data_IF_573597766659
#
_entry.id   IF_573597766659
#
_cell.length_a   1.000
_cell.length_b   1.000
_cell.length_c   1.000
_cell.angle_alpha   90.00
_cell.angle_beta   90.00
_cell.angle_gamma   90.00
#
_symmetry.space_group_name_H-M   'P 1'
#
loop_
_entity.id
_entity.type
_entity.pdbx_description
1 polymer ?
#
# COMPACT_ATOMS: atom_id res chain seq x y z
N UNK A 1 -2.77 0.31 19.36
CA UNK A 1 -2.44 0.39 18.04
C UNK A 1 -0.85 -0.62 17.67
N UNK A 2 -0.75 -1.04 16.94
CA UNK A 2 -0.26 -2.30 16.30
C UNK A 2 0.81 -1.64 15.25
N UNK A 3 2.24 -1.91 15.12
CA UNK A 3 3.28 -1.55 14.44
C UNK A 3 2.72 -2.01 12.92
N UNK A 4 2.76 -1.00 12.13
CA UNK A 4 2.97 -1.74 10.29
C UNK A 4 4.23 -2.38 10.10
N UNK A 5 3.93 -3.80 9.65
CA UNK A 5 5.02 -4.42 9.03
C UNK A 5 4.46 -4.58 7.57
N UNK A 6 5.60 -5.02 6.94
CA UNK A 6 5.46 -5.73 5.32
C UNK A 6 6.51 -6.94 5.41
N UNK A 7 5.51 -8.18 5.04
CA UNK A 7 5.93 -9.13 4.63
C UNK A 7 5.96 -10.12 3.50
N UNK A 8 6.60 -10.17 2.89
CA UNK A 8 7.11 -10.74 1.57
C UNK A 8 6.48 -12.83 1.62
N UNK A 9 4.81 -12.19 1.07
CA UNK A 9 4.73 -13.74 0.91
C UNK A 9 5.20 -14.65 -0.34
N UNK A 10 5.63 -13.78 -1.19
CA UNK A 10 6.19 -14.42 -2.71
C UNK A 10 6.70 -13.74 -3.71
N UNK A 11 7.40 -14.21 -4.72
CA UNK A 11 8.04 -13.04 -5.38
C UNK A 11 6.71 -12.01 -6.08
N UNK A 12 6.87 -10.99 -5.98
CA UNK A 12 6.07 -10.18 -6.18
C UNK A 12 4.86 -9.69 -5.50
N UNK A 13 4.63 -10.70 -4.55
CA UNK A 13 3.59 -11.10 -3.32
C UNK A 13 3.75 -10.48 -1.96
N UNK A 14 3.36 -9.70 -1.39
CA UNK A 14 3.39 -8.49 0.00
C UNK A 14 2.12 -8.72 0.59
N UNK A 15 2.26 -8.99 2.22
CA UNK A 15 1.18 -8.51 3.14
C UNK A 15 1.58 -7.86 3.60
N UNK A 16 0.45 -6.61 4.40
CA UNK A 16 1.01 -5.28 4.96
C UNK A 16 0.06 -5.53 6.32
N UNK A 17 0.76 -5.40 7.57
CA UNK A 17 0.11 -6.03 8.42
C UNK A 17 0.04 -4.49 9.22
N UNK A 18 -1.45 -4.34 10.01
CA UNK A 18 -0.75 -3.64 11.05
C UNK A 18 -1.93 -1.98 11.20
N UNK A 19 -1.59 -1.38 11.90
CA UNK A 19 -2.13 0.33 11.75
C UNK A 19 -1.18 0.87 10.66
N UNK A 20 -2.15 1.78 9.78
CA UNK A 20 -1.32 2.67 8.92
C UNK A 20 -1.96 4.28 9.60
N UNK A 21 -1.13 4.61 10.57
CA UNK A 21 -1.54 6.01 10.77
C UNK A 21 -0.06 7.33 10.90
N UNK A 22 0.09 8.02 11.81
CA UNK A 22 0.56 9.40 11.51
C UNK A 22 1.92 8.35 12.29
N UNK A 23 1.65 7.79 13.10
CA UNK A 23 2.92 7.22 14.48
C UNK A 23 3.65 5.65 13.53
N UNK A 24 3.14 5.22 12.76
CA UNK A 24 3.28 3.67 12.24
C UNK A 24 3.76 3.77 10.57
N UNK A 25 3.40 4.81 10.10
CA UNK A 25 3.72 5.30 8.59
C UNK A 25 5.57 5.55 7.90
N UNK A 26 6.07 6.12 9.24
CA UNK A 26 7.03 6.51 8.67
C UNK A 26 8.31 5.34 8.40
N UNK A 27 8.32 4.20 9.70
CA UNK A 27 8.76 3.33 9.35
C UNK A 27 8.57 2.30 7.97
N UNK A 28 7.48 2.72 7.52
CA UNK A 28 7.11 1.82 6.18
C UNK A 28 7.36 2.65 4.62
N UNK A 29 7.98 3.88 5.04
CA UNK A 29 8.62 4.72 4.02
C UNK A 29 9.20 4.29 3.11
N UNK A 30 10.83 3.65 3.84
CA UNK A 30 11.90 3.57 3.12
C UNK A 30 11.74 1.96 2.89
N UNK A 31 10.92 1.03 3.39
CA UNK A 31 10.51 -0.51 2.78
C UNK A 31 9.91 -0.30 1.29
N UNK A 32 9.20 1.00 1.10
CA UNK A 32 8.45 1.06 -0.17
C UNK A 32 9.53 1.09 -1.36
N UNK A 33 10.58 1.83 -0.84
CA UNK A 33 11.80 1.83 -1.99
C UNK A 33 12.04 0.67 -2.45
N UNK A 34 12.35 -0.20 -1.46
CA UNK A 34 12.83 -2.13 -1.46
C UNK A 34 12.02 -2.95 -2.61
N UNK A 35 10.64 -2.67 -2.35
CA UNK A 35 9.62 -3.20 -3.17
C UNK A 35 9.76 -3.52 -4.23
N UNK A 36 10.47 -2.67 -5.21
CA UNK A 36 10.43 -2.33 -6.67
C UNK A 36 11.92 -2.81 -7.33
N UNK A 37 12.86 -3.22 -6.19
CA UNK A 37 14.46 -3.77 -6.75
C UNK A 37 14.20 -4.95 -7.51
N UNK A 38 13.66 -6.02 -7.03
CA UNK A 38 13.80 -7.30 -7.51
C UNK A 38 12.71 -7.44 -8.44
N UNK A 39 11.28 -6.88 -8.46
CA UNK A 39 10.33 -7.42 -8.89
C UNK A 39 9.50 -6.11 -10.06
N UNK A 40 9.16 -6.76 -11.65
CA UNK A 40 8.91 -5.44 -12.16
C UNK A 40 7.01 -5.35 -12.08
N UNK A 41 6.42 -6.25 -10.97
CA UNK A 41 5.17 -6.27 -10.46
C UNK A 41 4.93 -6.62 -8.74
N UNK A 42 4.40 -5.61 -8.85
CA UNK A 42 3.86 -6.24 -6.91
C UNK A 42 2.21 -5.79 -6.58
N UNK A 43 2.15 -6.83 -5.95
CA UNK A 43 0.85 -6.51 -5.41
C UNK A 43 0.87 -7.18 -4.06
N UNK A 44 -0.01 -5.82 -2.97
CA UNK A 44 0.47 -5.87 -1.40
C UNK A 44 -1.29 -5.92 -1.05
N UNK A 45 -1.32 -7.10 -0.13
CA UNK A 45 -2.37 -7.31 0.46
C UNK A 45 -2.38 -6.81 1.63
N UNK A 46 -3.59 -5.91 1.91
CA UNK A 46 -4.03 -4.96 2.87
C UNK A 46 -4.91 -5.37 4.06
N UNK A 47 -5.37 -7.23 3.77
CA UNK A 47 -6.25 -7.66 4.91
C UNK A 47 -6.22 -8.01 6.26
N UNK A 48 -4.70 -7.44 6.68
CA UNK A 48 -4.26 -7.94 7.88
C UNK A 48 -3.80 -6.12 8.24
N UNK A 49 -4.48 -4.70 7.56
CA UNK A 49 -4.68 -3.36 7.82
C UNK A 49 -5.35 -3.61 9.02
N UNK A 50 -5.14 -2.89 10.17
CA UNK A 50 -6.35 -2.64 11.19
C UNK A 50 -6.63 -1.32 11.09
N UNK A 51 -6.38 -0.32 11.75
CA UNK A 51 -6.93 1.37 12.13
C UNK A 51 -5.85 1.81 10.45
N UNK A 52 -6.58 2.65 9.86
CA UNK A 52 -5.92 3.46 8.87
C UNK A 52 -6.28 4.91 9.21
N UNK A 53 -5.39 6.13 9.02
CA UNK A 53 -5.94 7.18 8.19
C UNK A 53 -5.23 7.77 6.95
N UNK A 54 -5.51 9.40 7.10
CA UNK A 54 -5.00 10.32 5.65
C UNK A 54 -3.28 9.59 5.70
N UNK A 55 -2.51 9.78 6.75
CA UNK A 55 -0.96 9.35 6.59
C UNK A 55 -1.11 7.81 6.01
N UNK A 56 -1.59 7.48 6.21
CA UNK A 56 -1.95 5.81 5.57
C UNK A 56 -2.20 5.84 4.14
N UNK A 57 -3.40 6.23 3.52
CA UNK A 57 -3.49 6.55 2.49
C UNK A 57 -2.53 7.59 1.51
N UNK A 58 -1.83 8.56 2.47
CA UNK A 58 -0.71 9.14 1.55
C UNK A 58 0.82 7.87 1.24
N UNK A 59 0.87 7.37 2.28
CA UNK A 59 1.90 5.82 2.10
C UNK A 59 1.42 5.05 0.83
N UNK A 60 0.31 4.90 0.57
CA UNK A 60 -0.31 4.34 -0.29
C UNK A 60 0.08 4.66 -1.95
N UNK A 61 -0.23 6.11 -1.69
CA UNK A 61 -0.48 6.64 -2.95
C UNK A 61 1.22 7.46 -3.11
N UNK A 62 2.09 7.23 -2.21
CA UNK A 62 3.65 7.28 -2.43
C UNK A 62 4.50 6.14 -2.82
N UNK A 63 3.88 5.39 -2.64
CA UNK A 63 4.37 4.01 -3.67
C UNK A 63 4.03 3.55 -4.76
N UNK A 64 2.61 4.08 -4.98
CA UNK A 64 2.22 3.98 -6.11
C UNK A 64 2.67 4.86 -7.26
N UNK A 65 2.97 6.11 -6.66
CA UNK A 65 3.78 7.09 -7.39
C UNK A 65 5.41 6.65 -7.77
N UNK A 66 6.00 5.71 -6.93
CA UNK A 66 7.17 5.45 -6.84
C UNK A 66 7.05 4.59 -8.00
N UNK A 67 6.51 3.45 -7.60
CA UNK A 67 5.99 2.12 -8.44
C UNK A 67 6.20 2.96 -10.31
N UNK A 68 5.46 3.79 -10.49
CA UNK A 68 5.15 4.97 -11.96
C UNK A 68 6.75 5.63 -12.35
N UNK A 69 7.07 5.95 -11.40
CA UNK A 69 8.41 6.97 -11.39
C UNK A 69 9.64 5.82 -11.85
N UNK A 70 9.65 4.19 -11.76
CA UNK A 70 10.42 3.07 -11.84
C UNK A 70 9.89 2.42 -13.27
N UNK A 71 8.55 2.69 -13.78
CA UNK A 71 8.31 1.91 -14.64
C UNK A 71 7.63 0.65 -14.26
N UNK A 72 7.61 0.58 -13.02
CA UNK A 72 6.64 -1.15 -12.56
C UNK A 72 5.23 -0.57 -11.88
N UNK A 73 4.89 -1.70 -11.60
CA UNK A 73 3.25 -1.94 -11.30
C UNK A 73 3.43 -2.45 -10.13
N UNK A 74 2.13 -1.66 -9.30
CA UNK A 74 1.99 -1.79 -8.12
C UNK A 74 0.25 -1.84 -7.93
N UNK A 75 -0.15 -3.15 -7.23
CA UNK A 75 -1.60 -3.46 -6.97
C UNK A 75 -2.06 -3.34 -5.73
N UNK A 76 -2.93 -3.10 -5.13
CA UNK A 76 -3.52 -3.26 -3.71
C UNK A 76 -4.76 -4.13 -3.58
N UNK A 77 -4.69 -5.24 -3.10
CA UNK A 77 -5.78 -6.46 -2.93
C UNK A 77 -6.26 -6.23 -1.40
N UNK A 78 -7.69 -6.25 -1.26
CA UNK A 78 -8.33 -6.30 0.14
C UNK A 78 -8.12 -5.02 0.86
N UNK A 79 -8.29 -4.11 0.39
CA UNK A 79 -8.19 -2.61 0.53
C UNK A 79 -9.26 -2.15 1.63
N UNK A 80 -8.93 -2.16 2.97
CA UNK A 80 -10.15 -1.44 4.08
C UNK A 80 -10.95 -0.55 3.09
N UNK A 81 -12.69 -0.58 3.88
CA UNK A 81 -13.20 0.35 3.56
C UNK A 81 -13.43 1.92 4.03
N UNK A 82 -12.18 1.98 5.53
CA UNK A 82 -11.91 3.30 5.87
C UNK A 82 -10.74 3.57 5.00
N UNK A 83 -10.15 3.16 4.16
CA UNK A 83 -8.24 3.76 2.86
C UNK A 83 -9.47 3.98 2.02
N UNK A 84 -10.62 2.95 1.79
CA UNK A 84 -11.30 3.41 0.29
C UNK A 84 -12.60 4.95 0.42
N UNK A 85 -12.80 4.99 1.82
CA UNK A 85 -13.75 6.05 2.17
C UNK A 85 -12.83 7.15 2.26
N UNK A 86 -11.65 7.20 2.86
CA UNK A 86 -10.20 8.48 2.87
C UNK A 86 -10.05 8.89 1.00
N UNK A 87 -10.12 7.24 -0.04
CA UNK A 87 -9.54 7.93 -0.97
C UNK A 87 -10.45 8.63 -1.88
N UNK A 88 -11.74 8.28 -0.95
CA UNK A 88 -13.26 8.54 -2.45
C UNK A 88 -12.62 10.40 -1.57
N UNK A 89 -12.60 10.98 -0.52
CA UNK A 89 -12.98 12.00 -0.01
C UNK A 89 -11.32 12.48 -0.48
N UNK A 90 -10.68 12.09 -0.10
CA UNK A 90 -9.61 12.87 -1.04
C UNK A 90 -8.81 12.71 -2.60
N UNK A 91 -10.52 12.66 -3.38
CA UNK A 91 -10.39 12.55 -4.88
C UNK A 91 -9.52 11.55 -5.50
N UNK A 92 -8.65 10.69 -4.86
CA UNK A 92 -7.50 9.65 -5.26
C UNK A 92 -8.14 8.35 -5.59
N UNK A 93 -9.23 8.07 -5.07
CA UNK A 93 -10.22 6.36 -5.30
C UNK A 93 -9.31 5.91 -6.40
N UNK A 94 -9.49 6.71 -7.78
CA UNK A 94 -9.10 6.52 -9.20
C UNK A 94 -7.51 6.46 -9.41
N UNK A 95 -6.55 6.72 -8.54
CA UNK A 95 -5.09 6.24 -8.25
C UNK A 95 -5.20 5.25 -7.57
N UNK A 96 -5.77 4.27 -6.67
CA UNK A 96 -5.70 2.89 -5.99
C UNK A 96 -5.80 2.17 -7.26
N UNK A 97 -4.89 1.87 -7.59
CA UNK A 97 -4.80 0.23 -8.83
C UNK A 97 -5.16 -0.87 -8.41
N UNK A 98 -6.44 -0.98 -8.12
CA UNK A 98 -7.40 -2.43 -7.41
C UNK A 98 -6.51 -3.40 -8.62
N UNK A 99 -5.82 -4.51 -7.81
CA UNK A 99 -6.01 -5.79 -8.88
C UNK A 99 -7.14 -5.61 -9.73
N UNK A 100 -6.77 -6.16 -11.09
CA UNK A 100 -8.42 -6.69 -11.85
C UNK A 100 -8.76 -7.53 -11.37
N UNK A 101 -9.79 -7.85 -11.27
CA UNK A 101 -10.21 -9.12 -11.49
C UNK A 101 -10.73 -10.18 -12.38
N UNK A 102 -9.45 -11.32 -12.48
CA UNK A 102 -9.81 -11.82 -13.18
C UNK A 102 -10.47 -12.98 -13.33
#
# INVERSE_FOLDING_TARGET
>A
MTQGQLLRQSAGQFSLAGDLSFETVPQLVDVGAQLFQAEDQVCIDLAQVGRSDSAGLALLVSWLRLARQQGKRLYFRQVPAQLLGLARVSGVERILSLEPST
#
